data_IF_802854680595
#
_entry.id   IF_802854680595
#
_cell.length_a   1.000
_cell.length_b   1.000
_cell.length_c   1.000
_cell.angle_alpha   90.00
_cell.angle_beta   90.00
_cell.angle_gamma   90.00
#
_symmetry.space_group_name_H-M   'P 1'
#
loop_
_entity.id
_entity.type
_entity.pdbx_description
1 polymer ?
#
# COMPACT_ATOMS: atom_id res chain seq x y z
N UNK A 1 18.21 -11.64 -13.97
CA UNK A 1 16.65 -11.08 -13.50
C UNK A 1 16.35 -10.72 -12.17
N UNK A 2 17.16 -11.02 -11.34
CA UNK A 2 17.06 -10.20 -9.55
C UNK A 2 17.39 -8.99 -10.01
N UNK A 3 18.65 -8.86 -9.95
CA UNK A 3 19.45 -7.46 -10.48
C UNK A 3 17.98 -6.16 -11.38
N UNK A 4 17.17 -6.95 -12.16
CA UNK A 4 16.75 -5.87 -12.95
C UNK A 4 15.57 -5.93 -11.93
N UNK A 5 14.96 -6.41 -11.45
CA UNK A 5 13.47 -6.47 -10.04
C UNK A 5 14.18 -5.59 -8.90
N UNK A 6 15.71 -5.81 -8.38
CA UNK A 6 16.24 -4.91 -7.61
C UNK A 6 15.85 -3.48 -7.95
N UNK A 7 16.71 -3.36 -9.34
CA UNK A 7 17.07 -1.98 -9.53
C UNK A 7 15.60 -1.19 -10.08
N UNK A 8 14.53 -2.05 -10.25
CA UNK A 8 12.89 -1.71 -10.27
C UNK A 8 12.23 -1.36 -8.77
N UNK A 9 12.39 -2.06 -8.44
CA UNK A 9 12.27 -1.63 -6.95
C UNK A 9 13.13 -0.82 -6.00
N UNK A 10 13.48 -0.54 -6.24
CA UNK A 10 14.87 0.70 -5.77
C UNK A 10 14.21 2.20 -6.54
N UNK A 11 13.84 1.61 -7.67
CA UNK A 11 13.12 3.04 -8.86
C UNK A 11 12.27 3.48 -8.06
N UNK A 12 10.74 2.38 -7.39
CA UNK A 12 9.51 2.71 -7.02
C UNK A 12 9.40 3.15 -5.43
N UNK A 13 10.65 2.29 -4.81
CA UNK A 13 10.77 3.34 -3.39
C UNK A 13 11.50 4.64 -3.79
N UNK A 14 12.65 5.29 -4.38
CA UNK A 14 13.21 6.53 -4.80
C UNK A 14 11.88 7.43 -5.28
N UNK A 15 11.37 7.18 -6.44
CA UNK A 15 10.50 7.63 -7.02
C UNK A 15 8.91 7.75 -6.70
N UNK A 16 8.34 6.90 -5.98
CA UNK A 16 7.12 6.83 -5.48
C UNK A 16 6.84 7.17 -4.18
N UNK A 17 7.94 6.83 -3.31
CA UNK A 17 7.89 6.59 -1.63
C UNK A 17 7.57 4.89 -1.61
N UNK A 18 7.34 4.17 -2.55
CA UNK A 18 6.76 2.71 -2.73
C UNK A 18 7.71 1.56 -2.03
N UNK A 19 7.82 0.78 -0.96
CA UNK A 19 8.73 -0.07 -0.60
C UNK A 19 7.58 -1.47 -0.68
N UNK A 20 7.72 -2.32 -1.19
CA UNK A 20 7.15 -3.56 -0.98
C UNK A 20 8.01 -4.78 -0.74
N UNK A 21 7.53 -5.35 0.32
CA UNK A 21 8.26 -6.05 1.17
C UNK A 21 7.81 -6.95 1.63
N UNK A 22 8.33 -8.69 1.79
CA UNK A 22 7.41 -9.80 2.36
C UNK A 22 7.55 -9.57 3.96
N UNK A 23 6.86 -9.97 4.45
CA UNK A 23 6.78 -9.57 6.00
C UNK A 23 6.49 -10.85 6.44
N UNK A 24 5.78 -11.69 6.30
CA UNK A 24 5.75 -13.13 6.64
C UNK A 24 5.38 -14.41 5.03
N UNK A 25 5.21 -15.81 5.63
CA UNK A 25 5.02 -16.81 4.61
C UNK A 25 3.75 -16.37 4.36
N UNK A 26 3.51 -16.05 2.37
CA UNK A 26 2.27 -15.54 2.14
C UNK A 26 1.68 -13.95 2.64
N UNK A 27 2.94 -13.20 3.30
CA UNK A 27 2.35 -11.92 3.59
C UNK A 27 3.17 -11.08 3.03
N UNK A 28 2.45 -9.83 2.33
CA UNK A 28 3.18 -8.73 1.57
C UNK A 28 2.62 -7.58 2.08
N UNK A 29 3.95 -6.67 2.70
CA UNK A 29 3.88 -5.31 3.01
C UNK A 29 4.09 -4.40 1.97
N UNK A 30 3.05 -3.34 2.17
CA UNK A 30 3.28 -2.29 0.97
C UNK A 30 3.52 -1.09 1.91
N UNK A 31 4.59 -0.54 2.14
CA UNK A 31 4.82 0.86 3.01
C UNK A 31 5.03 2.49 2.15
N UNK A 32 4.15 3.21 2.14
CA UNK A 32 4.33 4.42 1.35
C UNK A 32 4.67 5.46 2.07
N UNK A 33 6.05 6.05 1.67
CA UNK A 33 6.55 7.76 2.11
C UNK A 33 6.20 8.75 1.40
N UNK A 34 6.79 9.83 1.56
CA UNK A 34 6.42 10.82 0.77
C UNK A 34 4.74 11.18 0.28
N UNK A 35 3.95 10.88 1.32
CA UNK A 35 2.53 11.19 1.00
C UNK A 35 2.72 12.33 2.20
N UNK A 36 2.68 12.79 3.00
CA UNK A 36 2.76 13.94 4.24
C UNK A 36 4.01 15.19 3.41
N UNK A 37 3.82 16.27 3.31
CA UNK A 37 4.52 17.30 2.98
C UNK A 37 5.23 17.99 4.16
N UNK A 38 4.89 17.58 5.44
CA UNK A 38 5.37 18.61 6.76
C UNK A 38 5.99 17.21 6.78
N UNK A 39 5.66 16.03 6.84
CA UNK A 39 6.70 14.81 7.17
C UNK A 39 6.93 13.83 6.17
N UNK A 40 7.66 13.97 5.22
CA UNK A 40 8.00 13.06 4.22
C UNK A 40 8.46 11.85 4.69
N UNK A 41 9.03 11.38 5.66
CA UNK A 41 9.93 10.02 6.26
C UNK A 41 8.42 9.18 6.54
N UNK A 42 7.30 10.17 6.67
CA UNK A 42 6.30 9.11 7.41
C UNK A 42 6.11 7.98 6.56
N UNK A 43 5.72 6.64 7.51
CA UNK A 43 5.33 5.68 6.76
C UNK A 43 4.01 5.64 6.47
N UNK A 44 3.48 5.01 5.64
CA UNK A 44 1.66 4.48 5.85
C UNK A 44 2.45 3.45 5.53
N UNK A 45 1.78 2.18 5.97
CA UNK A 45 1.89 0.34 5.07
C UNK A 45 0.31 0.26 5.78
N UNK A 46 0.63 -0.88 4.96
CA UNK A 46 -0.30 -2.01 4.97
C UNK A 46 -0.03 -3.46 4.74
N UNK A 47 -0.10 -4.38 5.41
CA UNK A 47 -0.17 -5.64 5.25
C UNK A 47 -0.77 -6.10 4.46
N UNK A 48 -1.24 -7.31 3.31
CA UNK A 48 -1.78 -8.25 2.72
C UNK A 48 -1.12 -9.60 2.98
N UNK A 49 -2.14 -10.18 3.19
CA UNK A 49 -1.94 -12.23 3.58
C UNK A 49 -2.83 -12.57 2.55
N UNK A 50 -2.00 -13.40 1.20
CA UNK A 50 -2.57 -14.14 0.60
C UNK A 50 -2.59 -15.80 1.36
N UNK A 51 -4.03 -15.61 1.34
CA UNK A 51 -4.75 -17.22 1.68
C UNK A 51 -5.54 -17.90 0.61
N UNK A 52 -5.86 -18.84 0.94
CA UNK A 52 -6.48 -19.58 0.17
C UNK A 52 -7.83 -18.96 -0.01
N UNK A 53 -8.63 -18.53 0.83
CA UNK A 53 -10.22 -17.52 -0.03
C UNK A 53 -9.75 -15.94 -0.47
N UNK A 54 -8.39 -15.90 -0.58
CA UNK A 54 -8.14 -14.70 -1.41
C UNK A 54 -7.24 -14.21 -0.36
N UNK A 55 -7.07 -12.24 -0.80
CA UNK A 55 -6.36 -11.28 -0.29
C UNK A 55 -7.28 -11.06 1.26
N UNK A 56 -6.30 -10.91 2.41
CA UNK A 56 -6.66 -10.47 3.55
C UNK A 56 -6.20 -9.31 4.23
N UNK A 57 -6.66 -8.00 4.87
CA UNK A 57 -5.55 -7.29 5.80
C UNK A 57 -5.12 -7.49 7.01
N UNK A 58 -3.93 -7.79 7.29
CA UNK A 58 -3.27 -8.01 8.83
C UNK A 58 -3.19 -6.90 9.23
N UNK A 59 -2.35 -5.84 8.78
CA UNK A 59 -2.22 -4.65 9.45
C UNK A 59 -2.68 -3.27 8.69
N UNK A 60 -2.69 -2.23 8.91
CA UNK A 60 -2.66 -0.86 8.71
C UNK A 60 -2.56 0.54 9.05
N UNK A 61 -1.65 1.04 8.89
CA UNK A 61 -1.00 1.86 10.06
C UNK A 61 -0.77 3.22 8.74
N UNK A 62 -1.28 4.19 8.58
CA UNK A 62 -2.63 4.71 9.75
C UNK A 62 -3.86 3.72 9.04
N UNK A 63 -4.74 3.51 10.09
CA UNK A 63 -6.15 2.40 9.66
C UNK A 63 -6.80 4.32 8.40
N UNK A 64 -7.37 3.29 7.11
CA UNK A 64 -7.94 4.00 6.20
C UNK A 64 -9.49 3.09 5.73
N UNK A 65 -10.54 3.79 6.17
CA UNK A 65 -11.86 3.46 6.20
C UNK A 65 -12.05 2.86 4.62
N UNK A 66 -11.04 3.38 3.63
CA UNK A 66 -11.23 2.64 2.31
C UNK A 66 -10.49 1.61 2.01
N UNK A 67 -10.10 0.78 3.03
CA UNK A 67 -9.37 0.01 2.90
C UNK A 67 -10.10 -1.37 2.71
N UNK A 68 -11.17 -1.63 3.41
CA UNK A 68 -11.85 -2.70 3.48
C UNK A 68 -12.61 -2.13 1.96
N UNK A 69 -13.31 -1.89 1.28
CA UNK A 69 -13.88 -1.64 0.35
C UNK A 69 -12.96 -1.69 -1.10
N UNK A 70 -11.30 -1.36 -0.71
CA UNK A 70 -10.69 -1.83 -1.81
C UNK A 70 -10.08 -3.12 -1.46
N UNK A 71 -10.40 -4.37 -0.56
CA UNK A 71 -9.99 -5.32 -0.38
C UNK A 71 -11.26 -6.10 -1.05
N UNK A 72 -12.75 -5.59 -0.79
CA UNK A 72 -13.43 -6.52 -1.61
C UNK A 72 -13.31 -6.54 -3.53
N UNK A 73 -13.01 -5.58 -3.58
CA UNK A 73 -12.57 -5.35 -4.88
C UNK A 73 -11.49 -5.83 -5.55
N UNK A 74 -10.32 -6.26 -4.87
CA UNK A 74 -9.31 -6.84 -5.37
C UNK A 74 -9.37 -8.11 -5.35
N UNK A 75 -10.91 -8.90 -4.12
CA UNK A 75 -10.81 -10.15 -4.19
C UNK A 75 -12.23 -10.61 -5.15
N UNK A 76 -12.76 -9.89 -5.38
CA UNK A 76 -14.02 -9.87 -6.55
C UNK A 76 -13.58 -10.00 -7.87
N UNK A 77 -11.97 -8.97 -7.77
CA UNK A 77 -11.65 -8.99 -9.60
C UNK A 77 -10.19 -9.89 -9.73
N UNK A 78 -9.60 -10.78 -8.63
CA UNK A 78 -8.66 -11.43 -8.26
C UNK A 78 -8.07 -12.13 -9.44
N UNK A 79 -8.84 -12.51 -10.64
CA UNK A 79 -8.81 -12.62 -12.26
C UNK A 79 -7.75 -11.90 -13.05
N UNK A 80 -8.11 -10.75 -12.78
CA UNK A 80 -7.55 -9.62 -13.57
C UNK A 80 -5.97 -9.43 -13.05
N UNK A 81 -4.97 -9.39 -13.73
CA UNK A 81 -3.87 -9.09 -14.06
C UNK A 81 -3.47 -7.31 -13.34
N UNK A 82 -4.65 -6.55 -13.41
CA UNK A 82 -4.77 -5.45 -12.94
C UNK A 82 -5.06 -4.92 -11.67
N UNK A 83 -6.17 -5.99 -10.72
CA UNK A 83 -6.63 -5.96 -9.31
C UNK A 83 -5.63 -5.26 -8.33
N UNK A 84 -4.46 -6.01 -8.48
CA UNK A 84 -3.29 -5.80 -7.48
C UNK A 84 -2.92 -4.24 -7.62
N UNK A 85 -2.59 -3.90 -9.14
CA UNK A 85 -1.85 -2.38 -9.08
C UNK A 85 -3.21 -1.45 -8.80
N UNK A 86 -4.72 -1.92 -8.91
CA UNK A 86 -5.69 -0.69 -8.94
C UNK A 86 -5.63 -0.94 -7.70
N UNK A 87 -5.51 -1.76 -6.51
CA UNK A 87 -5.81 -1.54 -5.09
C UNK A 87 -4.70 -0.75 -4.68
N UNK A 88 -3.27 -1.16 -5.19
CA UNK A 88 -1.84 -0.33 -4.40
C UNK A 88 -2.40 0.70 -4.66
N UNK A 89 -2.74 1.87 -6.00
CA UNK A 89 -2.98 2.85 -6.35
C UNK A 89 -4.47 3.32 -5.44
N UNK A 90 -5.36 2.54 -5.23
CA UNK A 90 -6.62 2.67 -4.39
C UNK A 90 -6.05 3.14 -3.26
N UNK A 91 -4.88 2.26 -2.80
CA UNK A 91 -5.09 2.53 -1.20
C UNK A 91 -3.69 3.64 -0.96
N UNK A 92 -2.91 3.87 -2.26
CA UNK A 92 -2.14 5.54 -2.03
C UNK A 92 -3.08 6.31 -1.95
N UNK A 93 -3.77 6.47 -2.41
CA UNK A 93 -5.29 7.71 -2.58
C UNK A 93 -5.61 8.00 -1.43
N UNK A 94 -6.14 7.03 -0.13
CA UNK A 94 -6.89 6.59 0.53
C UNK A 94 -5.99 7.20 1.99
N UNK A 95 -4.15 6.79 1.51
CA UNK A 95 -3.47 7.29 2.85
C UNK A 95 -2.78 9.05 2.46
N UNK A 96 -3.18 9.25 1.30
CA UNK A 96 -2.58 10.87 0.83
C UNK A 96 -3.91 11.54 1.12
N UNK A 97 -5.46 10.97 1.38
CA UNK A 97 -6.13 11.79 2.19
C UNK A 97 -6.44 11.89 3.72
N UNK A 98 -6.18 10.24 4.21
CA UNK A 98 -5.55 10.67 5.56
C UNK A 98 -4.47 11.80 6.22
N UNK A 99 -3.61 11.69 5.39
CA UNK A 99 -2.15 12.47 5.61
C UNK A 99 -2.82 14.26 5.42
N UNK A 100 -3.49 14.25 4.69
CA UNK A 100 -4.44 15.53 4.59
C UNK A 100 -5.52 16.06 5.70
N UNK A 101 -5.93 15.15 6.07
CA UNK A 101 -6.83 14.93 7.23
C UNK A 101 -6.15 15.74 8.37
N UNK A 102 -4.85 14.80 8.28
CA UNK A 102 -4.31 15.16 9.82
C UNK A 102 -3.50 16.63 10.08
N UNK A 103 -2.87 17.30 8.49
CA UNK A 103 -2.16 18.73 8.50
C UNK A 103 -3.37 19.71 8.78
N UNK A 104 -4.82 19.06 8.57
CA UNK A 104 -6.00 20.79 9.21
C UNK A 104 -6.36 20.42 10.34
N UNK A 105 -5.88 19.07 11.28
CA UNK A 105 -5.96 19.51 12.50
C UNK A 105 -5.17 19.92 13.82
N UNK A 106 -4.08 20.96 12.47
CA UNK A 106 -2.92 21.33 13.61
C UNK A 106 -2.99 22.99 13.18
N UNK A 107 -3.57 23.16 12.42
CA UNK A 107 -3.76 24.88 12.11
C UNK A 107 -4.36 25.51 12.84
#
# INVERSE_FOLDING_TARGET
REEEVERLLSLFRERLGLSISRAAKQCVRFAFTLLDEGEPDREFSLTLSVGEQGYSVLDCSPWVPQADSLLERLNGSSGSPMALPAFVCGLRRAFLGAAAATCKRKA
#
